data_IF_612825163565
#
_entry.id   IF_612825163565
#
_cell.length_a   1.000
_cell.length_b   1.000
_cell.length_c   1.000
_cell.angle_alpha   90.00
_cell.angle_beta   90.00
_cell.angle_gamma   90.00
#
_symmetry.space_group_name_H-M   'P 1'
#
loop_
_entity.id
_entity.type
_entity.pdbx_description
1 polymer ?
#
# COMPACT_ATOMS: atom_id res chain seq x y z
N UNK A 1 -5.86 7.72 16.12
CA UNK A 1 -5.68 6.46 15.95
C UNK A 1 -4.13 6.38 15.37
N UNK A 2 -3.31 5.73 16.20
CA UNK A 2 -2.08 5.48 15.72
C UNK A 2 -1.57 4.06 15.79
N UNK A 3 -0.54 4.07 14.79
CA UNK A 3 0.01 2.72 14.55
C UNK A 3 1.77 2.68 14.30
N UNK A 4 1.84 1.53 15.24
CA UNK A 4 3.22 1.10 15.14
C UNK A 4 3.74 0.96 14.28
N UNK A 5 5.34 1.02 13.69
CA UNK A 5 5.59 0.44 12.71
C UNK A 5 7.03 0.17 12.71
N UNK A 6 7.92 -1.07 12.84
CA UNK A 6 8.90 -0.99 13.68
C UNK A 6 9.09 -0.02 15.09
N UNK A 7 9.96 1.04 14.77
CA UNK A 7 10.38 2.03 15.76
C UNK A 7 9.61 3.24 15.76
N UNK A 8 8.91 3.57 14.98
CA UNK A 8 8.47 4.58 14.12
C UNK A 8 6.67 4.82 14.80
N UNK A 9 6.00 5.49 15.58
CA UNK A 9 4.76 5.43 15.78
C UNK A 9 4.23 6.27 14.94
N UNK A 10 3.34 6.24 13.53
CA UNK A 10 2.45 7.01 12.31
C UNK A 10 1.12 7.05 13.26
N UNK A 11 0.68 8.74 13.10
CA UNK A 11 -0.73 9.00 13.37
C UNK A 11 -1.26 9.00 11.95
N UNK A 12 -2.76 8.03 12.10
CA UNK A 12 -3.52 7.42 11.20
C UNK A 12 -4.43 9.00 10.66
N UNK A 13 -4.38 9.86 11.35
CA UNK A 13 -5.11 11.19 10.58
C UNK A 13 -4.35 11.97 9.83
N UNK A 14 -2.99 12.03 9.27
CA UNK A 14 -2.62 12.59 9.03
C UNK A 14 -2.20 11.62 7.58
N UNK A 15 -2.39 10.46 7.58
CA UNK A 15 -2.73 9.57 5.83
C UNK A 15 -3.82 10.17 5.59
N UNK A 16 -3.42 10.99 4.44
CA UNK A 16 -4.47 11.53 3.25
C UNK A 16 -4.86 10.09 2.46
N UNK A 17 -3.83 9.65 1.89
CA UNK A 17 -3.89 8.42 0.85
C UNK A 17 -2.81 7.31 1.07
N UNK A 18 -3.44 6.23 0.92
CA UNK A 18 -2.37 5.16 0.90
C UNK A 18 -3.01 3.95 -0.30
N UNK A 19 -1.24 3.31 -0.90
CA UNK A 19 -1.42 2.69 -2.08
C UNK A 19 -0.49 1.46 -1.35
N UNK A 20 -1.28 0.54 -2.17
CA UNK A 20 -0.72 -1.08 -1.65
C UNK A 20 -0.11 -1.96 -2.98
N UNK A 21 0.75 -2.32 -2.89
CA UNK A 21 0.67 -3.32 -4.15
C UNK A 21 1.32 -4.38 -3.35
N UNK A 22 0.24 -5.97 -4.63
CA UNK A 22 0.54 -7.12 -3.72
C UNK A 22 1.39 -7.82 -5.13
N UNK A 23 2.70 -8.08 -4.52
CA UNK A 23 3.21 -9.06 -5.76
C UNK A 23 2.22 -9.95 -6.28
N UNK A 24 2.20 -9.71 -7.72
CA UNK A 24 1.59 -10.92 -8.42
C UNK A 24 2.27 -12.14 -8.81
N UNK A 25 1.60 -14.02 -8.28
CA UNK A 25 2.89 -14.93 -9.00
C UNK A 25 2.63 -14.57 -10.40
N UNK A 26 4.22 -14.56 -10.40
CA UNK A 26 5.50 -14.91 -11.86
C UNK A 26 5.58 -13.51 -11.99
N UNK A 27 5.65 -12.09 -10.65
CA UNK A 27 6.25 -11.26 -11.61
C UNK A 27 7.88 -10.94 -10.32
N UNK A 28 8.37 -10.34 -10.92
CA UNK A 28 9.77 -10.19 -9.99
C UNK A 28 9.79 -9.43 -8.51
N UNK A 29 8.21 -8.75 -8.40
CA UNK A 29 8.02 -8.74 -7.32
C UNK A 29 8.11 -9.60 -6.28
N UNK A 30 8.95 -9.29 -4.93
CA UNK A 30 8.83 -10.59 -3.91
C UNK A 30 8.53 -10.47 -2.89
N UNK A 31 7.70 -8.95 -3.15
CA UNK A 31 7.40 -8.98 -1.98
C UNK A 31 6.42 -7.45 -1.58
N UNK A 32 5.15 -7.14 -0.92
CA UNK A 32 4.44 -6.22 -0.47
C UNK A 32 4.85 -4.93 -0.33
N UNK A 33 4.35 -3.87 -1.25
CA UNK A 33 5.05 -2.73 -0.86
C UNK A 33 3.72 -1.97 -0.66
N UNK A 34 3.92 -0.80 0.27
CA UNK A 34 2.54 0.13 0.79
C UNK A 34 3.26 1.38 0.58
N UNK A 35 2.76 2.45 -0.22
CA UNK A 35 2.91 3.57 -0.27
C UNK A 35 1.95 4.56 0.92
N UNK A 36 2.34 5.54 1.70
CA UNK A 36 1.44 6.25 2.71
C UNK A 36 1.80 7.83 2.16
N UNK A 37 0.45 8.52 1.96
CA UNK A 37 0.82 10.01 1.45
C UNK A 37 0.52 11.21 2.85
N UNK A 38 1.37 11.52 3.28
CA UNK A 38 1.38 11.92 4.34
C UNK A 38 1.45 13.26 4.58
N UNK A 39 0.72 14.14 4.68
CA UNK A 39 0.89 16.07 4.06
C UNK A 39 2.13 16.04 2.72
N UNK A 40 2.02 15.60 2.06
CA UNK A 40 2.80 15.59 0.41
C UNK A 40 3.73 14.66 0.59
N UNK A 41 4.34 14.13 1.28
CA UNK A 41 5.07 13.51 1.91
C UNK A 41 5.18 11.66 1.56
N UNK A 42 5.92 10.50 0.54
CA UNK A 42 5.36 9.57 0.44
C UNK A 42 6.39 9.09 1.30
N UNK A 43 5.84 7.64 1.93
CA UNK A 43 6.27 7.03 2.76
C UNK A 43 5.93 5.49 2.69
N UNK A 44 7.05 5.06 2.39
CA UNK A 44 7.20 3.24 1.78
C UNK A 44 7.62 2.60 2.54
N UNK A 45 6.53 1.09 2.42
CA UNK A 45 6.71 0.01 3.46
C UNK A 45 6.88 -0.78 2.30
N UNK A 46 7.82 -1.99 2.99
CA UNK A 46 8.01 -3.06 2.14
C UNK A 46 8.17 -4.10 2.83
N UNK A 47 7.40 -5.66 2.94
CA UNK A 47 6.98 -6.40 2.86
C UNK A 47 6.19 -7.30 4.01
N UNK A 48 5.81 -7.96 5.03
CA UNK A 48 5.23 -8.11 5.75
C UNK A 48 4.31 -7.00 6.82
N UNK A 49 4.97 -6.00 6.92
CA UNK A 49 4.74 -4.81 7.66
C UNK A 49 3.85 -3.96 6.85
N UNK A 50 4.11 -3.88 5.30
CA UNK A 50 2.97 -3.39 4.64
C UNK A 50 1.98 -3.57 4.90
N UNK A 51 1.35 -5.38 4.78
CA UNK A 51 -0.11 -5.74 5.09
C UNK A 51 -0.49 -5.31 6.42
N UNK A 52 0.15 -5.40 7.63
CA UNK A 52 -0.51 -5.06 8.86
C UNK A 52 -0.31 -3.65 8.78
N UNK A 53 0.06 -2.60 8.24
CA UNK A 53 -0.49 -0.96 8.21
C UNK A 53 -1.51 -0.57 7.32
N UNK A 54 -1.50 -1.61 6.09
CA UNK A 54 -2.67 -1.56 5.39
C UNK A 54 -4.03 -1.84 5.65
N UNK A 55 -4.09 -2.92 7.09
CA UNK A 55 -5.19 -3.41 7.14
C UNK A 55 -5.59 -1.98 8.63
N UNK A 56 -4.73 -1.42 8.86
CA UNK A 56 -5.15 -0.34 10.19
C UNK A 56 -5.09 0.96 9.34
N UNK A 57 -5.00 0.90 8.10
CA UNK A 57 -4.91 2.29 7.37
C UNK A 57 -6.73 2.20 6.67
N UNK A 58 -7.20 0.79 6.43
CA UNK A 58 -8.45 0.71 5.94
C UNK A 58 -9.18 0.90 7.00
N UNK A 59 -9.12 1.05 8.49
CA UNK A 59 -10.27 0.95 9.27
C UNK A 59 -10.11 2.99 9.30
N UNK A 60 -8.94 3.75 9.23
CA UNK A 60 -9.17 4.40 8.83
C UNK A 60 -10.32 5.79 7.75
N UNK A 61 -11.51 6.29 8.20
CA UNK A 61 -12.67 6.95 7.21
C UNK A 61 -11.99 8.16 6.32
N UNK A 62 -10.60 8.67 7.08
CA UNK A 62 -9.85 10.15 6.24
C UNK A 62 -9.09 9.29 5.33
N UNK A 63 -8.60 8.10 5.25
CA UNK A 63 -7.61 7.94 4.12
C UNK A 63 -8.46 7.15 2.84
N UNK A 64 -7.61 7.76 1.79
CA UNK A 64 -8.43 7.60 0.62
C UNK A 64 -7.17 6.15 0.18
N UNK A 65 -8.03 4.94 -0.11
CA UNK A 65 -7.52 3.36 -0.11
C UNK A 65 -7.33 3.31 -1.57
N UNK A 66 -6.03 2.94 -2.32
CA UNK A 66 -6.25 2.71 -3.65
C UNK A 66 -5.10 1.37 -3.40
N UNK A 67 -5.60 0.41 -4.27
CA UNK A 67 -4.76 -1.03 -4.85
C UNK A 67 -3.59 -0.02 -6.21
N UNK A 68 -2.54 -0.05 -5.80
CA UNK A 68 -1.67 -0.10 -7.15
C UNK A 68 -2.24 -0.92 -7.76
N UNK A 69 -2.72 -0.79 -9.54
CA UNK A 69 -2.49 -1.51 -10.20
C UNK A 69 -1.29 -1.89 -10.67
N UNK A 70 -1.09 -3.39 -10.10
CA UNK A 70 -0.26 -3.89 -10.58
C UNK A 70 0.25 -4.08 -11.66
N UNK A 71 1.48 -2.88 -11.77
CA UNK A 71 1.92 -2.94 -13.17
C UNK A 71 1.36 -3.25 -14.51
N UNK A 72 0.59 -1.84 -15.02
CA UNK A 72 -0.06 -1.79 -16.27
C UNK A 72 1.31 -1.89 -17.39
N UNK A 73 2.21 -2.58 -17.71
CA UNK A 73 3.07 -2.53 -18.28
C UNK A 73 3.16 -4.41 -18.73
N UNK A 74 2.86 -5.12 -18.13
CA UNK A 74 2.10 -6.42 -18.48
C UNK A 74 0.75 -6.41 -19.40
N UNK A 75 0.81 -6.62 -20.68
CA UNK A 75 -0.65 -6.35 -22.18
C UNK A 75 -1.71 -6.70 -20.86
N UNK A 76 -2.72 -5.68 -21.11
CA UNK A 76 -4.09 -6.65 -20.76
C UNK A 76 -4.45 -7.44 -21.85
N UNK A 77 -3.95 -8.50 -21.29
CA UNK A 77 -4.86 -9.65 -21.60
C UNK A 77 -6.38 -9.74 -21.59
N UNK A 78 -6.83 -8.67 -22.87
CA UNK A 78 -7.77 -9.13 -23.31
C UNK A 78 -7.65 -10.22 -24.07
N UNK A 79 -7.17 -11.64 -23.56
CA UNK A 79 -7.50 -12.64 -24.51
C UNK A 79 -8.58 -13.20 -23.81
N UNK A 80 -9.53 -13.65 -24.62
CA UNK A 80 -10.48 -13.98 -24.71
C UNK A 80 -10.63 -15.95 -24.75
N UNK A 81 -10.73 -16.33 -23.68
CA UNK A 81 -10.90 -18.12 -23.76
C UNK A 81 -12.24 -18.32 -23.89
#
# INVERSE_FOLDING_TARGET
MLIQVKNKVLMLEAISYAEIMFPKPGTSATRTTLSLIIDGHKLSIFGDEAAAVWLAVQQNSNCQLRPEPGDPDLPSSGGEF
#
